data_IF_372161077658
#
_entry.id   IF_372161077658
#
_cell.length_a   1.000
_cell.length_b   1.000
_cell.length_c   1.000
_cell.angle_alpha   90.00
_cell.angle_beta   90.00
_cell.angle_gamma   90.00
#
_symmetry.space_group_name_H-M   'P 1'
#
loop_
_entity.id
_entity.type
_entity.pdbx_description
1 polymer ?
#
# COMPACT_ATOMS: atom_id res chain seq x y z
N UNK A 1 3.54 -35.91 -2.85
CA UNK A 1 4.79 -35.48 -3.27
C UNK A 1 4.34 -33.93 -3.42
N UNK A 2 3.89 -33.29 -3.22
CA UNK A 2 3.80 -32.92 -1.98
C UNK A 2 5.26 -31.93 -1.82
N UNK A 3 5.28 -30.39 -2.58
CA UNK A 3 6.34 -29.34 -2.56
C UNK A 3 5.14 -28.32 -1.42
N UNK A 4 5.28 -28.21 -0.33
CA UNK A 4 4.51 -26.80 0.31
C UNK A 4 4.97 -25.46 0.19
N UNK A 5 5.59 -25.42 -0.55
CA UNK A 5 6.21 -23.55 -1.21
C UNK A 5 5.13 -22.80 -1.43
N UNK A 6 4.14 -23.11 -1.97
CA UNK A 6 3.22 -21.96 -2.61
C UNK A 6 1.81 -21.65 -1.92
N UNK A 7 1.96 -22.24 -0.68
CA UNK A 7 0.51 -22.49 0.31
C UNK A 7 0.88 -21.45 1.33
N UNK A 8 2.19 -20.74 1.98
CA UNK A 8 2.57 -20.05 3.09
C UNK A 8 2.42 -18.55 2.66
N UNK A 9 2.22 -18.14 1.76
CA UNK A 9 2.49 -16.43 1.34
C UNK A 9 1.30 -15.67 1.73
N UNK A 10 0.16 -16.54 1.84
CA UNK A 10 -1.31 -15.56 2.00
C UNK A 10 -1.83 -15.82 3.23
N UNK A 11 -1.29 -17.28 3.78
CA UNK A 11 -2.05 -17.91 4.93
C UNK A 11 -2.00 -17.25 6.61
N UNK A 12 -0.43 -16.72 6.56
CA UNK A 12 0.37 -16.46 8.00
C UNK A 12 0.42 -14.71 8.02
N UNK A 13 -0.67 -14.24 8.07
CA UNK A 13 -0.75 -13.06 7.68
C UNK A 13 -1.36 -12.53 9.34
N UNK A 14 -2.51 -13.35 9.69
CA UNK A 14 -4.00 -13.45 9.98
C UNK A 14 -4.03 -13.87 11.22
N UNK A 15 -2.60 -14.17 12.49
CA UNK A 15 -3.27 -14.28 13.56
C UNK A 15 -1.76 -13.75 14.41
N UNK A 16 -2.22 -12.85 15.21
CA UNK A 16 -1.88 -11.92 16.49
C UNK A 16 -1.15 -10.27 16.19
N UNK A 17 -2.14 -9.20 16.51
CA UNK A 17 -1.89 -8.57 16.99
C UNK A 17 -0.71 -7.30 17.04
N UNK A 18 -1.01 -6.35 16.29
CA UNK A 18 -0.81 -5.22 16.52
C UNK A 18 0.93 -4.33 16.83
N UNK A 19 1.42 -5.31 17.07
CA UNK A 19 2.61 -4.64 16.78
C UNK A 19 3.57 -5.76 15.77
N UNK A 20 3.42 -6.49 15.10
CA UNK A 20 4.03 -7.24 14.31
C UNK A 20 3.99 -7.10 12.98
N UNK A 21 2.82 -6.34 12.52
CA UNK A 21 2.35 -6.01 11.25
C UNK A 21 3.52 -4.72 10.76
N UNK A 22 3.77 -3.72 11.61
CA UNK A 22 4.65 -2.83 11.47
C UNK A 22 6.72 -3.42 11.53
N UNK A 23 6.33 -4.60 12.43
CA UNK A 23 7.73 -4.97 12.19
C UNK A 23 7.95 -6.20 11.21
N UNK A 24 7.30 -7.18 10.68
CA UNK A 24 7.13 -8.27 9.81
C UNK A 24 7.45 -7.48 8.58
N UNK A 25 6.40 -7.14 8.31
CA UNK A 25 6.65 -6.05 7.10
C UNK A 25 7.68 -5.59 6.52
N UNK A 26 8.51 -4.90 7.24
CA UNK A 26 10.15 -4.56 6.89
C UNK A 26 11.20 -6.03 6.51
N UNK A 27 10.42 -7.54 7.06
CA UNK A 27 11.06 -8.70 6.88
C UNK A 27 11.00 -9.24 5.63
N UNK A 28 10.34 -8.95 4.81
CA UNK A 28 9.52 -9.45 2.93
C UNK A 28 9.99 -7.80 1.51
N UNK A 29 10.86 -7.52 2.34
CA UNK A 29 11.39 -5.98 1.38
C UNK A 29 12.32 -7.10 0.28
N UNK A 30 11.74 -8.17 -0.52
CA UNK A 30 12.41 -8.69 -1.71
C UNK A 30 11.24 -8.05 -2.96
N UNK A 31 11.61 -7.45 -3.17
CA UNK A 31 10.76 -7.00 -4.44
C UNK A 31 9.42 -7.48 -4.81
N UNK A 32 8.28 -6.89 -4.51
CA UNK A 32 6.85 -7.53 -4.61
C UNK A 32 6.56 -8.29 -6.11
N UNK A 33 7.29 -7.92 -7.28
CA UNK A 33 7.18 -7.99 -8.58
C UNK A 33 7.86 -9.22 -8.33
N UNK A 34 6.87 -10.69 -8.43
CA UNK A 34 7.42 -12.03 -8.92
C UNK A 34 8.11 -12.17 -10.34
N UNK A 35 7.91 -11.28 -11.24
CA UNK A 35 8.39 -11.44 -12.48
C UNK A 35 9.71 -10.87 -12.62
N UNK A 36 10.21 -10.04 -12.45
CA UNK A 36 11.89 -9.24 -11.55
C UNK A 36 12.98 -10.65 -11.36
N UNK A 37 12.57 -11.21 -9.94
CA UNK A 37 12.55 -12.37 -9.70
C UNK A 37 13.18 -13.61 -9.89
N UNK A 38 11.92 -13.94 -11.26
CA UNK A 38 11.83 -14.49 -11.60
C UNK A 38 12.54 -15.46 -12.63
N UNK A 39 12.88 -13.78 -13.45
CA UNK A 39 13.64 -13.49 -14.71
C UNK A 39 15.36 -13.65 -14.14
N UNK A 40 15.26 -12.82 -12.79
CA UNK A 40 16.85 -13.24 -12.62
C UNK A 40 17.11 -14.69 -12.00
N UNK A 41 16.38 -15.36 -11.23
CA UNK A 41 16.59 -16.72 -11.09
C UNK A 41 17.02 -17.67 -12.34
N UNK A 42 16.13 -17.29 -13.31
CA UNK A 42 15.69 -18.01 -14.29
C UNK A 42 16.94 -17.65 -15.08
N UNK A 43 17.84 -16.72 -15.19
CA UNK A 43 18.75 -16.29 -15.81
C UNK A 43 20.46 -17.19 -15.04
N UNK A 44 20.05 -16.69 -13.55
CA UNK A 44 21.47 -17.74 -12.45
C UNK A 44 21.29 -19.51 -13.12
N UNK A 45 20.06 -19.73 -13.47
CA UNK A 45 19.92 -21.32 -13.45
C UNK A 45 20.07 -21.75 -14.71
N UNK A 46 19.88 -20.80 -15.89
CA UNK A 46 20.48 -21.17 -16.93
C UNK A 46 22.37 -20.98 -16.94
N UNK A 47 22.26 -19.87 -16.89
CA UNK A 47 23.48 -19.48 -17.13
C UNK A 47 24.89 -20.62 -16.23
N UNK A 48 24.54 -21.16 -14.99
CA UNK A 48 24.93 -22.69 -14.40
C UNK A 48 25.28 -23.64 -15.27
N UNK A 49 23.79 -23.71 -15.61
CA UNK A 49 23.74 -24.92 -16.60
C UNK A 49 24.44 -24.77 -17.82
N UNK A 50 24.34 -23.23 -18.72
CA UNK A 50 25.21 -23.47 -19.82
C UNK A 50 26.85 -23.39 -19.42
N UNK A 51 27.47 -23.15 -18.65
CA UNK A 51 28.63 -23.17 -17.46
C UNK A 51 28.90 -24.91 -17.25
N UNK A 52 28.07 -25.77 -17.02
CA UNK A 52 28.49 -27.02 -16.98
C UNK A 52 28.27 -27.83 -18.47
N UNK A 53 27.37 -27.56 -18.88
CA UNK A 53 27.43 -27.87 -20.56
C UNK A 53 28.85 -27.65 -21.18
N UNK A 54 30.10 -26.72 -20.88
CA UNK A 54 30.75 -26.51 -21.69
C UNK A 54 31.80 -26.74 -21.08
N UNK A 55 31.65 -27.56 -19.62
CA UNK A 55 33.16 -28.05 -19.02
C UNK A 55 33.76 -29.18 -19.81
N UNK A 56 35.39 -29.30 -19.96
CA UNK A 56 35.83 -29.76 -20.98
C UNK A 56 35.91 -31.54 -20.56
N UNK A 57 35.06 -32.05 -19.88
CA UNK A 57 34.91 -33.25 -19.28
C UNK A 57 33.41 -33.44 -20.39
N UNK A 58 32.19 -32.64 -20.31
CA UNK A 58 30.79 -32.81 -21.01
C UNK A 58 30.99 -31.64 -22.63
N UNK A 59 32.37 -31.12 -22.94
CA UNK A 59 32.64 -31.01 -24.19
C UNK A 59 33.05 -32.32 -24.92
N UNK A 60 34.24 -33.53 -24.08
CA UNK A 60 34.76 -34.48 -24.73
C UNK A 60 33.78 -35.74 -24.77
N UNK A 61 32.48 -35.77 -24.42
CA UNK A 61 31.42 -36.49 -23.68
C UNK A 61 30.41 -35.89 -25.20
N UNK A 62 29.96 -35.12 -25.63
CA UNK A 62 29.79 -34.34 -27.10
C UNK A 62 30.72 -34.71 -28.35
N UNK A 63 31.80 -34.74 -27.94
CA UNK A 63 32.65 -34.97 -29.55
C UNK A 63 32.64 -36.58 -29.42
N UNK A 64 32.86 -37.31 -28.51
CA UNK A 64 32.44 -39.01 -28.97
C UNK A 64 31.15 -39.24 -29.57
N UNK A 65 30.11 -38.93 -28.67
CA UNK A 65 28.51 -39.06 -29.46
C UNK A 65 28.64 -38.35 -30.85
N UNK A 66 29.15 -37.88 -31.09
CA UNK A 66 29.38 -37.01 -32.48
C UNK A 66 30.06 -37.86 -33.32
N UNK A 67 31.10 -38.15 -33.44
CA UNK A 67 32.16 -39.30 -33.82
C UNK A 67 31.38 -40.73 -34.08
N UNK A 68 30.89 -40.60 -32.61
CA UNK A 68 30.24 -42.64 -33.03
C UNK A 68 28.84 -42.35 -33.53
N UNK A 69 28.39 -41.46 -33.99
CA UNK A 69 26.91 -41.34 -34.78
C UNK A 69 26.52 -41.82 -34.11
N UNK A 70 26.24 -41.36 -32.89
CA UNK A 70 25.30 -42.26 -31.42
C UNK A 70 23.73 -41.24 -31.78
N UNK A 71 22.47 -41.54 -31.74
CA UNK A 71 21.68 -41.76 -31.55
C UNK A 71 21.08 -40.60 -30.52
N UNK A 72 21.89 -40.39 -29.55
CA UNK A 72 21.88 -39.42 -28.41
C UNK A 72 22.34 -37.65 -28.71
N UNK A 73 23.21 -38.11 -29.79
CA UNK A 73 24.06 -36.79 -30.35
C UNK A 73 23.17 -35.39 -30.85
N UNK A 74 22.38 -36.02 -31.17
CA UNK A 74 20.90 -34.69 -31.92
C UNK A 74 19.93 -34.63 -30.77
N UNK A 75 19.53 -35.49 -29.57
CA UNK A 75 18.97 -34.87 -28.20
C UNK A 75 19.83 -34.34 -27.46
N UNK A 76 20.95 -34.50 -27.75
CA UNK A 76 22.49 -33.37 -26.95
C UNK A 76 22.36 -32.34 -27.11
N UNK A 77 22.32 -31.94 -28.97
CA UNK A 77 22.58 -30.79 -29.43
C UNK A 77 21.40 -30.12 -29.36
N UNK A 78 20.23 -30.46 -29.26
CA UNK A 78 18.81 -30.21 -29.61
C UNK A 78 18.61 -29.38 -27.89
N UNK A 79 19.34 -30.15 -26.44
CA UNK A 79 19.30 -29.37 -25.49
C UNK A 79 20.04 -28.21 -25.54
N UNK A 80 21.46 -28.43 -25.50
CA UNK A 80 22.57 -27.14 -25.85
C UNK A 80 21.91 -25.98 -26.41
N UNK A 81 21.43 -26.43 -27.51
CA UNK A 81 20.89 -25.25 -28.82
C UNK A 81 19.70 -24.61 -27.82
N UNK A 82 18.54 -25.34 -27.29
CA UNK A 82 17.88 -24.61 -26.10
C UNK A 82 18.12 -24.36 -25.12
N UNK A 83 19.48 -24.51 -24.29
CA UNK A 83 19.43 -23.74 -23.50
C UNK A 83 20.76 -22.26 -23.44
N UNK A 84 21.16 -22.59 -24.47
CA UNK A 84 22.14 -21.18 -25.14
C UNK A 84 20.15 -20.19 -25.70
N UNK A 85 19.04 -20.42 -26.08
CA UNK A 85 18.34 -19.41 -27.09
C UNK A 85 17.82 -19.17 -25.55
N UNK A 86 17.39 -20.29 -24.69
CA UNK A 86 16.36 -19.38 -23.19
C UNK A 86 17.44 -18.77 -22.19
N UNK A 87 18.98 -19.12 -22.50
CA UNK A 87 19.86 -17.98 -21.92
C UNK A 87 19.83 -16.73 -21.97
N UNK A 88 19.73 -17.05 -23.55
CA UNK A 88 20.11 -15.46 -24.14
C UNK A 88 18.48 -14.46 -23.93
N UNK A 89 17.75 -15.35 -24.09
CA UNK A 89 16.71 -14.76 -23.96
C UNK A 89 16.03 -14.15 -22.28
N UNK A 90 16.89 -14.81 -21.26
CA UNK A 90 16.56 -14.30 -19.93
C UNK A 90 17.60 -13.32 -19.66
N UNK A 91 19.09 -13.19 -19.94
CA UNK A 91 19.61 -12.38 -20.66
C UNK A 91 19.08 -10.71 -20.68
N UNK A 92 18.33 -10.89 -22.08
CA UNK A 92 17.84 -9.74 -22.71
C UNK A 92 16.81 -9.00 -21.49
N UNK A 93 15.70 -10.15 -21.67
CA UNK A 93 14.73 -9.38 -20.08
C UNK A 93 15.27 -9.09 -19.03
N UNK A 94 16.55 -9.54 -18.11
CA UNK A 94 16.54 -9.25 -17.01
C UNK A 94 17.34 -7.82 -17.35
N UNK A 95 18.47 -7.66 -18.59
CA UNK A 95 18.42 -6.20 -18.55
C UNK A 95 17.42 -4.86 -18.93
N UNK A 96 16.63 -5.17 -19.88
CA UNK A 96 15.83 -4.52 -19.92
C UNK A 96 14.61 -4.02 -18.63
N UNK A 97 14.44 -4.96 -17.78
CA UNK A 97 14.35 -4.88 -16.18
C UNK A 97 14.67 -4.34 -15.15
N UNK A 98 16.41 -4.10 -15.40
CA UNK A 98 17.12 -3.48 -14.62
C UNK A 98 16.96 -2.37 -14.10
N UNK A 99 16.15 -1.06 -15.06
CA UNK A 99 15.47 0.21 -14.94
C UNK A 99 14.46 0.40 -13.91
N UNK A 100 13.67 -0.20 -14.40
CA UNK A 100 12.02 -0.71 -13.33
C UNK A 100 12.30 -1.01 -12.02
N UNK A 101 13.36 -1.61 -11.59
CA UNK A 101 13.97 -1.65 -10.35
C UNK A 101 13.70 -1.11 -9.42
N UNK A 102 14.46 -0.03 -9.57
CA UNK A 102 14.48 1.58 -8.44
C UNK A 102 13.35 2.01 -8.66
N UNK A 103 12.48 2.07 -9.71
CA UNK A 103 11.15 2.63 -9.71
C UNK A 103 10.30 1.95 -8.97
N UNK A 104 9.93 1.12 -9.05
CA UNK A 104 9.18 0.01 -8.35
C UNK A 104 9.46 0.03 -6.63
N UNK A 105 11.10 -0.01 -6.51
CA UNK A 105 11.57 -0.23 -4.83
C UNK A 105 10.86 1.45 -4.68
N UNK A 106 10.81 2.59 -5.54
CA UNK A 106 10.63 3.73 -4.38
C UNK A 106 8.61 3.62 -4.58
N UNK A 107 8.29 3.11 -5.17
CA UNK A 107 6.62 2.68 -5.69
C UNK A 107 6.37 1.64 -4.03
N UNK A 108 7.25 0.45 -3.70
CA UNK A 108 7.24 0.31 -2.63
C UNK A 108 7.65 1.36 -1.16
N UNK A 109 8.25 1.87 -1.35
CA UNK A 109 9.07 2.80 0.09
C UNK A 109 8.03 4.29 0.23
N UNK A 110 6.83 4.57 -0.87
CA UNK A 110 6.43 5.57 -0.93
C UNK A 110 4.85 5.29 -0.33
N UNK A 111 4.25 5.97 0.74
CA UNK A 111 2.75 6.20 0.95
C UNK A 111 1.77 6.16 -0.43
N UNK A 112 0.61 5.35 -0.10
CA UNK A 112 -0.06 5.00 -1.31
C UNK A 112 -1.04 6.45 -1.80
N UNK A 113 -0.89 7.89 -0.90
CA UNK A 113 -1.05 9.22 -1.28
C UNK A 113 -0.16 9.99 -2.04
N UNK A 114 0.56 9.37 -2.44
CA UNK A 114 2.39 9.75 -2.85
C UNK A 114 2.76 9.43 -4.20
N UNK A 115 1.85 7.71 -4.39
CA UNK A 115 2.13 6.70 -5.33
C UNK A 115 2.19 7.77 -6.61
N UNK A 116 0.66 8.26 -6.96
CA UNK A 116 0.24 8.37 -8.43
C UNK A 116 1.40 9.23 -9.26
N UNK A 117 2.06 10.28 -8.66
CA UNK A 117 3.02 11.28 -9.09
C UNK A 117 4.33 9.94 -9.91
N UNK A 118 4.27 9.04 -9.38
CA UNK A 118 5.41 7.65 -9.74
C UNK A 118 4.96 7.07 -10.67
N UNK A 119 3.83 6.73 -11.00
CA UNK A 119 2.99 5.84 -12.24
C UNK A 119 3.26 6.36 -12.97
N UNK A 120 4.20 7.84 -13.50
CA UNK A 120 4.16 8.06 -14.76
C UNK A 120 5.42 8.08 -15.23
N UNK A 121 6.67 7.72 -14.31
CA UNK A 121 7.53 7.48 -14.47
C UNK A 121 7.62 5.70 -14.93
N UNK A 122 7.23 5.25 -14.05
CA UNK A 122 6.73 3.71 -13.75
C UNK A 122 6.48 3.44 -15.65
N UNK A 123 5.47 3.66 -16.30
CA UNK A 123 4.76 3.56 -17.03
C UNK A 123 5.84 4.11 -18.52
N UNK A 124 6.22 4.80 -18.33
CA UNK A 124 7.39 5.61 -19.14
C UNK A 124 8.61 4.53 -19.33
N UNK A 125 9.02 3.65 -18.24
CA UNK A 125 10.02 2.76 -18.45
C UNK A 125 9.66 1.36 -18.60
N UNK A 126 8.20 1.19 -18.41
CA UNK A 126 7.30 -0.37 -19.35
C UNK A 126 7.34 0.13 -20.69
N UNK A 127 6.88 0.80 -21.25
CA UNK A 127 6.74 1.31 -22.81
C UNK A 127 7.99 1.32 -23.32
N UNK A 128 9.22 1.76 -22.55
CA UNK A 128 10.62 1.84 -22.96
C UNK A 128 11.07 0.24 -23.78
N UNK A 129 11.16 -0.58 -22.15
CA UNK A 129 11.20 -2.00 -22.21
C UNK A 129 10.55 -2.89 -23.52
N UNK A 130 9.25 -2.70 -23.69
CA UNK A 130 8.48 -3.04 -24.52
C UNK A 130 8.40 -2.79 -25.95
N UNK A 131 8.80 -1.55 -25.65
CA UNK A 131 9.07 -1.05 -27.27
C UNK A 131 10.58 -1.49 -28.13
N UNK A 132 11.44 -1.88 -27.07
CA UNK A 132 13.04 -2.30 -26.97
C UNK A 132 13.79 -3.73 -27.20
N UNK A 133 12.76 -4.72 -26.44
CA UNK A 133 13.48 -5.62 -25.53
C UNK A 133 12.35 -6.68 -26.80
N UNK A 134 13.45 -7.18 -27.43
CA UNK A 134 11.99 -8.47 -28.45
C UNK A 134 12.00 -9.92 -27.50
N UNK A 135 12.76 -9.54 -26.74
CA UNK A 135 12.75 -11.20 -26.21
C UNK A 135 11.37 -11.07 -24.99
N UNK A 136 10.65 -9.46 -24.72
CA UNK A 136 9.39 -9.25 -24.01
C UNK A 136 8.16 -8.78 -24.34
N UNK A 137 7.53 -9.70 -24.47
CA UNK A 137 6.41 -9.82 -25.52
C UNK A 137 4.80 -9.34 -24.39
N UNK A 138 3.98 -9.45 -25.44
CA UNK A 138 2.62 -9.32 -24.70
C UNK A 138 2.52 -9.77 -23.49
N UNK A 139 2.12 -10.94 -23.32
CA UNK A 139 2.26 -11.64 -22.56
C UNK A 139 3.06 -11.51 -21.05
N UNK A 140 4.35 -11.34 -21.03
CA UNK A 140 4.92 -10.87 -19.85
C UNK A 140 4.40 -9.66 -19.59
N UNK A 141 4.34 -8.22 -20.54
CA UNK A 141 4.09 -7.00 -20.26
C UNK A 141 2.69 -7.07 -19.45
N UNK A 142 1.31 -8.02 -19.92
CA UNK A 142 0.73 -7.84 -19.27
C UNK A 142 0.99 -8.84 -18.03
N UNK A 143 1.28 -10.05 -17.33
CA UNK A 143 2.10 -10.02 -16.48
C UNK A 143 2.61 -8.98 -15.11
N UNK A 144 3.66 -8.56 -15.93
CA UNK A 144 4.09 -7.28 -15.11
C UNK A 144 3.16 -6.14 -14.77
N UNK A 145 2.23 -5.81 -15.76
CA UNK A 145 1.44 -4.65 -15.13
C UNK A 145 0.15 -4.82 -14.14
N UNK A 146 -0.49 -6.07 -14.46
CA UNK A 146 -1.03 -7.48 -13.28
C UNK A 146 -0.40 -7.35 -11.95
N UNK A 147 0.58 -7.51 -11.96
CA UNK A 147 1.69 -7.39 -10.63
C UNK A 147 1.60 -5.98 -10.28
N UNK A 148 1.94 -4.84 -10.57
CA UNK A 148 2.39 -4.08 -10.43
C UNK A 148 0.73 -2.88 -9.76
N UNK A 149 -0.34 -3.42 -10.81
CA UNK A 149 -1.70 -3.41 -10.25
C UNK A 149 -2.18 -4.20 -8.57
N UNK A 150 -1.78 -5.51 -8.94
CA UNK A 150 -1.93 -6.13 -7.41
C UNK A 150 -0.98 -5.62 -6.58
N UNK A 151 -0.15 -5.04 -6.71
CA UNK A 151 1.06 -4.38 -5.56
C UNK A 151 -0.15 -3.18 -5.12
N UNK A 152 -0.63 -2.17 -5.82
CA UNK A 152 -1.05 -1.05 -5.33
C UNK A 152 -2.20 -1.35 -4.55
N UNK A 153 -2.90 -2.67 -4.81
CA UNK A 153 -4.16 -2.82 -4.53
C UNK A 153 -4.06 -3.21 -3.04
N UNK A 154 -2.67 -4.09 -3.10
CA UNK A 154 -2.42 -4.34 -1.61
C UNK A 154 -1.58 -3.38 -0.79
N UNK A 155 -1.22 -2.76 -0.92
CA UNK A 155 -0.93 -1.34 -0.59
C UNK A 155 -2.05 -0.43 0.11
N UNK A 156 -3.15 -0.41 -0.84
CA UNK A 156 -4.68 0.27 -0.60
C UNK A 156 -5.63 -0.32 0.56
N UNK A 157 -5.26 -2.00 0.44
CA UNK A 157 -5.41 -3.09 1.26
C UNK A 157 -5.47 -2.92 2.90
N UNK A 158 -4.45 -3.10 2.77
CA UNK A 158 -3.26 -2.60 3.87
C UNK A 158 -2.85 -1.54 4.69
N UNK A 159 -3.39 -0.59 4.19
CA UNK A 159 -3.70 1.21 4.57
C UNK A 159 -4.67 1.13 5.51
N UNK A 160 -6.22 0.66 4.47
CA UNK A 160 -7.52 0.44 4.91
C UNK A 160 -7.52 -0.06 6.12
N UNK A 161 -6.59 -1.27 6.35
CA UNK A 161 -7.03 -2.30 7.39
C UNK A 161 -6.70 -1.51 8.59
N UNK A 162 -5.34 -0.80 8.27
CA UNK A 162 -4.78 0.09 9.80
C UNK A 162 -5.21 0.89 9.94
N UNK A 163 -5.90 1.47 8.74
CA UNK A 163 -6.78 3.01 9.41
C UNK A 163 -7.86 1.78 10.57
N UNK A 164 -8.81 1.17 9.98
CA UNK A 164 -10.30 0.83 10.58
C UNK A 164 -10.03 0.42 11.80
N UNK A 165 -8.62 -0.70 11.84
CA UNK A 165 -7.92 -1.00 13.20
C UNK A 165 -8.04 0.21 14.48
N UNK A 166 -7.49 1.51 14.02
CA UNK A 166 -7.29 2.39 15.13
C UNK A 166 -8.52 2.67 15.47
N UNK A 167 -9.81 2.43 14.62
CA UNK A 167 -11.15 2.91 15.43
C UNK A 167 -11.37 2.17 16.61
N UNK A 168 -11.01 0.16 17.01
CA UNK A 168 -11.03 -0.08 18.09
C UNK A 168 -11.22 0.76 19.29
N UNK A 169 -10.18 1.37 19.51
CA UNK A 169 -9.75 2.16 20.26
C UNK A 169 -10.61 3.64 20.62
N UNK A 170 -11.37 4.38 19.89
CA UNK A 170 -12.19 5.27 19.82
C UNK A 170 -13.07 5.76 20.76
N UNK A 171 -12.92 6.17 21.61
CA UNK A 171 -13.58 6.55 22.77
C UNK A 171 -13.71 8.35 22.71
N UNK A 172 -15.19 8.74 22.21
CA UNK A 172 -15.78 10.26 22.57
C UNK A 172 -16.13 10.36 23.72
N UNK A 173 -15.83 11.44 24.06
CA UNK A 173 -15.78 12.26 25.65
C UNK A 173 -16.76 13.30 25.10
N UNK A 174 -17.81 13.90 25.86
CA UNK A 174 -19.25 14.57 26.13
C UNK A 174 -20.68 14.10 26.09
N UNK A 175 -21.43 14.67 26.10
CA UNK A 175 -23.09 14.47 26.80
C UNK A 175 -23.45 13.34 25.35
N UNK A 176 -23.05 13.44 24.24
CA UNK A 176 -23.66 12.64 23.12
C UNK A 176 -22.52 11.47 22.93
N UNK A 177 -21.49 11.55 23.48
CA UNK A 177 -20.13 10.98 23.28
C UNK A 177 -20.53 9.69 22.84
N UNK A 178 -21.45 9.07 24.38
CA UNK A 178 -21.79 7.48 24.42
C UNK A 178 -22.87 7.01 23.16
N UNK A 179 -23.54 7.91 22.16
CA UNK A 179 -24.31 7.39 21.28
C UNK A 179 -22.90 7.77 20.18
N UNK A 180 -22.38 8.53 19.69
CA UNK A 180 -21.12 8.55 18.78
C UNK A 180 -20.22 7.46 18.91
N UNK A 181 -19.62 6.99 19.97
CA UNK A 181 -18.88 5.70 19.97
C UNK A 181 -19.37 4.46 19.74
N UNK A 182 -20.85 4.66 20.42
CA UNK A 182 -21.31 3.23 19.83
C UNK A 182 -21.50 3.23 17.98
N UNK A 183 -21.97 4.33 17.74
CA UNK A 183 -22.16 4.47 16.27
C UNK A 183 -20.77 3.84 15.44
N UNK A 184 -19.60 4.52 16.13
CA UNK A 184 -18.18 4.54 15.56
C UNK A 184 -18.00 2.22 15.57
N UNK A 185 -18.48 2.18 16.89
CA UNK A 185 -18.06 0.49 16.91
C UNK A 185 -18.79 0.35 16.31
N UNK A 186 -20.07 0.05 15.62
CA UNK A 186 -21.32 -0.61 14.67
C UNK A 186 -20.10 -0.40 13.15
N UNK A 187 -19.73 0.43 12.86
CA UNK A 187 -18.88 0.71 11.30
C UNK A 187 -17.67 -0.26 11.79
N UNK A 188 -16.79 -0.15 12.86
CA UNK A 188 -15.94 -1.27 12.91
C UNK A 188 -16.25 -2.58 13.08
N UNK A 189 -17.61 -2.98 13.90
CA UNK A 189 -18.25 -4.45 13.44
C UNK A 189 -18.24 -4.66 11.77
N UNK A 190 -18.80 -3.54 11.39
CA UNK A 190 -19.77 -4.11 9.97
C UNK A 190 -18.02 -4.14 9.33
N UNK A 191 -17.18 -2.92 9.73
CA UNK A 191 -15.76 -3.41 9.20
C UNK A 191 -14.89 -4.82 9.04
N UNK A 192 -15.12 -5.45 10.47
CA UNK A 192 -14.57 -6.79 11.33
C UNK A 192 -15.21 -7.63 10.22
N UNK A 193 -16.42 -7.72 10.05
CA UNK A 193 -17.14 -8.67 9.32
C UNK A 193 -16.86 -8.98 7.74
N UNK A 194 -16.63 -7.58 7.08
CA UNK A 194 -16.52 -7.67 5.58
C UNK A 194 -14.80 -7.77 5.52
N UNK A 195 -14.17 -7.96 6.09
CA UNK A 195 -13.03 -8.26 6.76
C UNK A 195 -12.58 -9.43 6.62
N UNK A 196 -13.29 -10.53 7.18
CA UNK A 196 -13.82 -11.49 7.78
C UNK A 196 -14.14 -12.57 6.69
N UNK A 197 -14.80 -12.20 6.02
CA UNK A 197 -15.10 -12.76 4.57
C UNK A 197 -14.43 -12.83 3.24
N UNK A 198 -13.44 -11.26 3.22
CA UNK A 198 -12.81 -10.87 2.27
C UNK A 198 -11.27 -11.75 2.57
N UNK A 199 -11.19 -12.23 3.61
CA UNK A 199 -9.56 -12.77 4.30
C UNK A 199 -9.75 -14.30 4.13
N UNK A 200 -11.08 -14.87 4.71
CA UNK A 200 -11.52 -16.41 4.27
C UNK A 200 -11.38 -16.41 2.76
N UNK A 201 -11.34 -15.68 2.04
CA UNK A 201 -11.13 -16.39 0.32
C UNK A 201 -9.88 -16.59 -0.04
N UNK A 202 -9.59 -17.71 -0.77
CA UNK A 202 -8.05 -18.35 -1.65
C UNK A 202 -8.45 -18.21 -2.62
N UNK A 203 -7.84 -17.34 -3.62
CA UNK A 203 -7.67 -17.24 -4.70
C UNK A 203 -6.48 -18.04 -5.23
N UNK A 204 -6.94 -18.59 -6.67
CA UNK A 204 -5.69 -19.54 -7.50
C UNK A 204 -5.10 -17.94 -8.17
N UNK A 205 -3.89 -18.07 -7.70
CA UNK A 205 -2.48 -16.57 -8.10
C UNK A 205 -1.89 -17.07 -9.39
N UNK A 206 -2.22 -18.43 -9.99
CA UNK A 206 -1.78 -19.07 -11.74
C UNK A 206 -2.78 -18.83 -12.32
N UNK A 207 -3.78 -18.72 -11.99
CA UNK A 207 -5.34 -18.60 -13.68
C UNK A 207 -5.50 -16.98 -13.59
N UNK A 208 -4.77 -16.91 -15.00
CA UNK A 208 -4.98 -15.33 -15.51
C UNK A 208 -6.53 -15.17 -16.18
N UNK A 209 -7.34 -15.80 -16.01
CA UNK A 209 -8.65 -15.82 -16.59
C UNK A 209 -9.70 -15.17 -15.29
N UNK A 210 -9.41 -15.73 -14.25
CA UNK A 210 -9.75 -15.54 -13.26
C UNK A 210 -9.91 -14.00 -11.80
N UNK A 211 -11.67 -13.72 -12.82
CA UNK A 211 -11.89 -12.30 -12.21
C UNK A 211 -12.76 -12.47 -10.81
N UNK A 212 -12.16 -13.82 -10.72
CA UNK A 212 -13.29 -14.04 -8.70
C UNK A 212 -12.32 -12.46 -8.04
N UNK A 213 -11.38 -12.71 -7.59
CA UNK A 213 -10.54 -11.80 -6.83
C UNK A 213 -11.05 -10.49 -6.82
N UNK A 214 -10.76 -9.94 -8.64
CA UNK A 214 -11.01 -8.56 -8.79
C UNK A 214 -12.61 -8.05 -8.41
N UNK A 215 -13.69 -9.15 -8.53
CA UNK A 215 -15.20 -8.55 -8.19
C UNK A 215 -15.08 -8.66 -6.77
N UNK A 216 -14.48 -9.82 -6.52
CA UNK A 216 -15.17 -9.74 -4.87
C UNK A 216 -13.94 -8.17 -3.78
N UNK A 217 -12.84 -7.98 -4.54
CA UNK A 217 -12.13 -6.50 -3.95
C UNK A 217 -12.98 -5.66 -4.38
N UNK A 218 -13.56 -5.49 -5.66
CA UNK A 218 -14.40 -4.34 -5.82
C UNK A 218 -15.72 -4.18 -4.95
N UNK A 219 -16.30 -5.40 -4.49
CA UNK A 219 -17.31 -5.29 -3.48
C UNK A 219 -16.94 -4.88 -2.12
N UNK A 220 -15.68 -5.33 -2.02
CA UNK A 220 -15.05 -4.92 -0.25
C UNK A 220 -14.98 -3.70 -0.61
N UNK A 221 -14.14 -2.87 -1.62
CA UNK A 221 -14.08 -1.63 -1.48
C UNK A 221 -15.29 -0.67 -1.34
N UNK A 222 -16.36 -0.97 -2.13
CA UNK A 222 -17.65 -0.86 -2.09
C UNK A 222 -18.27 -0.21 -0.83
N UNK A 223 -17.99 -1.70 0.25
CA UNK A 223 -18.42 -1.72 1.13
C UNK A 223 -17.50 -0.30 2.26
N UNK A 224 -16.61 -0.70 2.00
CA UNK A 224 -14.90 0.37 2.50
C UNK A 224 -16.17 1.62 2.08
N UNK A 225 -16.18 2.16 1.42
CA UNK A 225 -16.57 3.76 0.64
C UNK A 225 -17.86 3.90 1.46
N UNK A 226 -19.26 3.05 1.62
CA UNK A 226 -20.14 3.43 2.60
C UNK A 226 -19.89 3.96 4.25
N UNK A 227 -18.63 2.74 4.64
CA UNK A 227 -18.27 2.88 5.88
C UNK A 227 -17.49 4.04 5.73
N UNK A 228 -16.80 4.80 5.07
CA UNK A 228 -16.25 6.34 4.84
C UNK A 228 -17.33 7.07 5.18
N UNK A 229 -18.16 6.98 4.59
CA UNK A 229 -19.34 8.06 4.41
C UNK A 229 -20.32 7.96 5.91
N UNK A 230 -20.41 6.81 6.29
CA UNK A 230 -21.27 7.09 7.41
C UNK A 230 -20.05 7.03 8.94
N UNK A 231 -18.79 7.36 8.83
CA UNK A 231 -17.61 7.57 9.26
C UNK A 231 -17.75 9.11 9.62
N UNK A 232 -18.00 9.59 7.90
CA UNK A 232 -17.51 10.95 7.99
C UNK A 232 -18.93 11.96 8.48
N UNK A 233 -20.16 11.30 8.25
CA UNK A 233 -21.18 11.84 8.73
C UNK A 233 -21.59 11.86 10.27
N UNK A 234 -20.94 10.67 10.93
CA UNK A 234 -20.53 10.54 12.60
C UNK A 234 -20.02 11.73 13.36
N UNK A 235 -18.75 12.00 12.46
CA UNK A 235 -17.67 12.87 12.55
C UNK A 235 -18.47 14.42 12.18
N UNK A 236 -19.13 14.51 11.52
CA UNK A 236 -19.66 15.92 11.26
C UNK A 236 -20.51 16.31 12.11
N UNK A 237 -21.35 15.53 12.63
CA UNK A 237 -22.45 15.54 13.63
C UNK A 237 -21.58 15.79 15.12
N UNK A 238 -20.79 15.13 15.45
CA UNK A 238 -19.70 15.28 16.86
C UNK A 238 -19.24 16.39 16.84
N UNK A 239 -19.13 17.15 15.61
CA UNK A 239 -18.48 18.67 15.58
C UNK A 239 -19.09 19.38 15.88
N UNK A 240 -20.15 19.32 15.32
CA UNK A 240 -21.34 20.19 15.38
C UNK A 240 -21.88 20.23 16.53
N UNK A 241 -22.11 19.47 17.61
CA UNK A 241 -22.06 18.96 19.07
C UNK A 241 -21.41 19.19 20.19
N UNK A 242 -20.18 19.97 19.27
CA UNK A 242 -19.23 20.56 20.00
C UNK A 242 -19.37 21.67 20.46
N UNK A 243 -19.21 22.47 22.21
CA UNK A 243 -19.54 23.67 22.20
C UNK A 243 -18.37 25.11 22.39
N UNK A 244 -17.34 24.46 22.18
CA UNK A 244 -16.17 24.90 22.60
C UNK A 244 -14.67 24.39 21.93
N UNK A 245 -13.82 25.52 21.75
CA UNK A 245 -12.60 24.90 20.67
C UNK A 245 -11.72 24.22 21.49
N UNK A 246 -11.62 24.10 22.48
CA UNK A 246 -11.33 22.72 23.31
C UNK A 246 -11.73 21.48 23.06
N UNK A 247 -13.40 21.29 22.74
CA UNK A 247 -13.85 20.31 22.35
C UNK A 247 -13.80 19.88 21.35
N UNK A 248 -13.66 20.54 20.58
CA UNK A 248 -13.39 20.43 18.80
C UNK A 248 -11.56 19.96 18.77
N UNK A 249 -10.99 20.82 19.32
CA UNK A 249 -9.63 19.86 18.93
C UNK A 249 -9.24 19.03 19.79
N UNK A 250 -10.41 18.06 21.08
CA UNK A 250 -10.25 17.18 21.51
C UNK A 250 -10.61 15.94 20.25
N UNK A 251 -12.00 16.39 19.80
CA UNK A 251 -12.21 15.43 18.58
C UNK A 251 -11.82 15.68 17.48
N UNK A 252 -10.69 16.28 16.58
CA UNK A 252 -9.70 16.25 16.18
C UNK A 252 -8.65 15.19 16.12
N UNK A 253 -8.36 15.51 17.89
CA UNK A 253 -7.24 14.88 17.98
C UNK A 253 -7.64 13.00 18.06
N UNK A 254 -8.53 12.67 18.95
CA UNK A 254 -9.26 11.51 18.80
C UNK A 254 -9.64 10.72 17.34
N UNK A 255 -9.97 11.76 16.21
CA UNK A 255 -10.15 11.10 15.16
C UNK A 255 -8.50 11.06 14.52
N UNK A 256 -7.97 11.57 14.63
CA UNK A 256 -6.08 11.37 14.39
C UNK A 256 -6.37 11.36 12.59
N UNK A 257 -5.58 10.03 11.74
CA UNK A 257 -5.27 9.86 10.83
C UNK A 257 -6.64 9.44 10.21
N UNK A 258 -7.47 9.34 10.58
CA UNK A 258 -8.88 8.87 9.83
C UNK A 258 -9.34 9.98 8.81
N UNK A 259 -9.57 11.43 10.44
CA UNK A 259 -9.60 12.51 9.29
C UNK A 259 -8.85 13.14 7.64
N UNK A 260 -7.33 12.06 7.30
CA UNK A 260 -7.04 12.56 6.39
C UNK A 260 -7.70 11.40 5.11
N UNK A 261 -8.08 10.21 5.63
CA UNK A 261 -9.02 9.36 4.58
C UNK A 261 -9.63 10.40 3.62
N UNK A 262 -9.26 10.27 1.79
CA UNK A 262 -9.86 10.90 1.03
C UNK A 262 -11.44 11.58 1.17
N UNK A 263 -12.53 10.58 1.33
CA UNK A 263 -14.03 11.46 1.68
C UNK A 263 -14.66 11.34 2.93
N UNK A 264 -13.78 11.32 4.06
CA UNK A 264 -14.07 11.93 5.51
C UNK A 264 -13.44 13.77 5.43
N UNK A 265 -12.15 13.49 4.70
CA UNK A 265 -11.46 15.19 4.44
C UNK A 265 -12.24 15.76 3.67
N UNK A 266 -12.54 15.35 2.76
CA UNK A 266 -13.55 16.37 2.02
C UNK A 266 -14.80 16.38 2.68
N UNK A 267 -15.60 15.99 3.32
CA UNK A 267 -16.61 16.63 4.14
C UNK A 267 -16.33 16.96 5.24
N UNK A 268 -15.23 16.90 6.07
CA UNK A 268 -15.13 16.98 7.36
C UNK A 268 -14.17 18.94 7.14
N UNK A 269 -13.30 19.15 5.68
CA UNK A 269 -13.31 20.48 5.39
C UNK A 269 -14.48 21.66 5.78
N UNK A 270 -15.45 21.37 5.47
CA UNK A 270 -16.63 22.67 5.62
C UNK A 270 -16.65 22.82 7.23
N UNK A 271 -16.14 22.08 8.21
CA UNK A 271 -16.30 22.32 8.84
C UNK A 271 -15.29 23.07 9.57
N UNK A 272 -13.92 23.69 9.20
CA UNK A 272 -13.24 24.29 9.22
C UNK A 272 -13.68 25.36 9.48
N UNK A 273 -14.32 26.13 8.61
CA UNK A 273 -14.57 27.65 8.55
C UNK A 273 -14.73 27.91 9.83
N UNK A 274 -16.32 27.10 10.39
CA UNK A 274 -16.88 27.58 11.78
C UNK A 274 -15.49 27.56 13.00
N UNK A 275 -14.75 26.78 12.85
CA UNK A 275 -13.31 26.80 13.81
C UNK A 275 -12.88 28.32 13.56
N UNK A 276 -12.33 28.51 12.29
CA UNK A 276 -12.31 30.15 12.25
C UNK A 276 -12.63 31.17 13.13
N UNK A 277 -14.23 31.26 12.63
CA UNK A 277 -15.20 31.82 13.22
C UNK A 277 -15.09 31.69 14.88
N UNK A 278 -15.35 30.91 15.67
CA UNK A 278 -14.65 30.25 17.15
C UNK A 278 -13.51 31.27 17.43
N UNK A 279 -12.24 30.61 16.93
CA UNK A 279 -11.24 31.39 17.11
C UNK A 279 -11.25 33.19 17.00
N UNK A 280 -11.59 33.20 16.21
CA UNK A 280 -11.73 34.78 16.03
C UNK A 280 -12.84 35.28 16.81
N UNK A 281 -13.30 34.76 17.32
CA UNK A 281 -14.46 35.29 18.46
C UNK A 281 -13.61 35.30 19.95
N UNK A 282 -13.08 33.83 20.17
CA UNK A 282 -12.20 34.00 21.16
C UNK A 282 -10.98 34.79 21.36
N UNK A 283 -10.07 35.51 20.32
CA UNK A 283 -9.23 36.41 20.27
C UNK A 283 -9.88 37.64 20.70
N UNK A 284 -11.05 38.21 19.93
CA UNK A 284 -11.59 39.28 20.22
C UNK A 284 -11.97 39.24 21.81
N UNK A 285 -12.20 38.50 22.19
CA UNK A 285 -13.03 38.43 24.08
C UNK A 285 -11.65 38.51 24.24
N UNK A 286 -10.60 37.69 24.15
CA UNK A 286 -9.37 38.22 24.76
C UNK A 286 -8.57 39.60 24.67
N UNK A 287 -8.18 39.91 23.42
CA UNK A 287 -8.23 41.62 23.57
C UNK A 287 -9.13 42.29 24.50
N UNK A 288 -10.51 42.38 24.51
CA UNK A 288 -11.41 43.24 24.92
C UNK A 288 -11.46 42.93 26.55
N UNK A 289 -11.42 42.00 26.95
CA UNK A 289 -11.68 41.72 28.15
C UNK A 289 -10.23 41.35 29.12
N UNK A 290 -9.03 41.12 28.29
CA UNK A 290 -7.93 41.16 29.41
C UNK A 290 -6.83 41.76 28.87
N UNK A 291 -7.02 42.43 27.72
CA UNK A 291 -5.57 43.20 27.30
C UNK A 291 -6.08 44.22 27.49
N UNK A 292 -7.48 44.52 26.74
CA UNK A 292 -7.70 46.29 26.99
C UNK A 292 -7.77 46.62 28.87
N UNK A 293 -8.82 45.85 29.38
CA UNK A 293 -8.82 45.93 30.82
C UNK A 293 -7.64 45.96 31.16
N UNK A 294 -6.68 45.19 31.22
CA UNK A 294 -5.22 45.40 32.04
C UNK A 294 -4.26 46.49 31.49
N UNK A 295 -4.37 47.26 30.41
CA UNK A 295 -4.40 48.62 30.31
C UNK A 295 -5.11 49.50 30.75
N UNK A 296 -6.32 49.54 31.21
CA UNK A 296 -7.06 50.38 31.51
C UNK A 296 -6.47 50.39 33.39
N UNK A 297 -6.39 49.19 33.65
CA UNK A 297 -5.80 49.38 35.29
C UNK A 297 -4.59 49.83 35.94
N UNK A 298 -3.62 49.53 34.28
CA UNK A 298 -2.30 49.92 34.33
C UNK A 298 -2.47 51.24 34.21
N UNK A 299 -3.16 52.06 33.63
CA UNK A 299 -3.44 53.61 33.48
C UNK A 299 -3.46 54.42 34.74
N UNK A 300 -4.29 53.56 35.31
CA UNK A 300 -5.29 54.30 36.47
C UNK A 300 -4.11 54.35 37.90
N UNK A 301 -3.96 53.10 38.15
CA UNK A 301 -2.83 52.49 38.95
C UNK A 301 -1.52 53.88 38.86
N UNK A 302 -0.68 54.11 37.51
CA UNK A 302 -0.33 55.14 37.39
C UNK A 302 -0.58 56.58 38.00
N UNK A 303 -2.23 57.22 37.67
CA UNK A 303 -2.31 58.37 38.13
C UNK A 303 -2.63 58.07 39.37
N UNK A 304 -3.00 56.72 40.39
CA UNK A 304 -3.14 57.36 41.60
C UNK A 304 -1.87 57.44 42.26
N UNK A 305 -0.70 56.85 41.85
CA UNK A 305 0.74 57.36 42.45
C UNK A 305 1.38 58.86 41.88
N UNK A 306 1.03 59.40 40.94
CA UNK A 306 0.55 60.97 40.43
C UNK A 306 0.14 62.13 41.68
N UNK A 307 -0.71 61.73 42.50
CA UNK A 307 -1.74 62.54 43.65
C UNK A 307 -1.07 62.30 44.95
N UNK A 308 -0.03 62.51 45.64
CA UNK A 308 0.00 62.41 47.25
C UNK A 308 -0.79 62.27 47.89
#
# INVERSE_FOLDING_TARGET
LDTPANLIFYQKTCTYTNLQIQKKTKIYFVTRILELQFWNQRLKNLQYIYEQLREPKVKSMALILEKTNSAYYNCFRNTFKSVVVALAEAKDVCLYLTPLKKHIQLLEETDLSECIPLLTPVMHVICLIWSNCKSFDEVKLIILLKQICNLLILEWFFNTVLEFSKLEKVEIGGIKGRVLGASITGVFNEFQQCFSVFSGKSYDVLDPDDLSFINDFEHFKHNIFEMDMKLAAILCQAFEDCCNLESIFKLINIAGSILERPLIKAEFTNQYEKILDLLENELKIAEVNLYDKQKLLKSLVTESHLNP
#
